data_IF_652851323696
#
_entry.id   IF_652851323696
#
_cell.length_a   1.000
_cell.length_b   1.000
_cell.length_c   1.000
_cell.angle_alpha   90.00
_cell.angle_beta   90.00
_cell.angle_gamma   90.00
#
_symmetry.space_group_name_H-M   'P 1'
#
loop_
_entity.id
_entity.type
_entity.pdbx_description
1 polymer ?
#
# COMPACT_ATOMS: atom_id res chain seq x y z
N UNK A 1 12.50 7.11 -3.01
CA UNK A 1 11.78 6.05 -2.32
C UNK A 1 10.60 5.40 -3.19
N UNK A 2 10.59 3.74 -2.64
CA UNK A 2 9.92 3.01 -2.89
C UNK A 2 8.26 3.19 -2.46
N UNK A 3 7.43 3.31 -2.96
CA UNK A 3 6.36 3.89 -2.07
C UNK A 3 5.23 2.24 -2.29
N UNK A 4 4.55 1.56 -1.94
CA UNK A 4 3.96 0.56 -1.26
C UNK A 4 2.03 1.60 -1.42
N UNK A 5 1.59 1.83 -2.04
CA UNK A 5 0.29 2.45 -2.10
C UNK A 5 -0.86 1.62 -1.94
N UNK A 6 -1.65 1.66 -0.90
CA UNK A 6 -3.04 0.85 -0.46
C UNK A 6 -4.01 2.01 -0.94
N UNK A 7 -4.94 1.93 -1.91
CA UNK A 7 -5.54 2.54 -2.36
C UNK A 7 -7.18 2.16 -2.23
N UNK A 8 -7.79 2.54 -0.59
CA UNK A 8 -8.84 2.17 -0.60
C UNK A 8 -10.18 1.53 -1.64
N UNK A 9 -11.09 0.68 -1.32
CA UNK A 9 -11.67 0.44 -2.31
C UNK A 9 -13.40 1.65 -2.55
N UNK A 10 -13.44 2.18 -1.76
CA UNK A 10 -14.49 3.22 -1.84
C UNK A 10 -13.54 4.54 -2.41
N UNK A 11 -12.74 5.14 -2.34
CA UNK A 11 -11.80 5.60 -3.09
C UNK A 11 -11.77 5.79 -4.81
N UNK A 12 -11.46 4.25 -4.76
CA UNK A 12 -11.32 3.65 -6.27
C UNK A 12 -12.44 3.56 -7.12
N UNK A 13 -13.44 2.82 -6.42
CA UNK A 13 -14.58 3.38 -6.94
C UNK A 13 -15.60 4.44 -6.94
N UNK A 14 -15.49 5.40 -5.99
CA UNK A 14 -16.39 6.64 -6.28
C UNK A 14 -15.47 7.80 -6.17
N UNK A 15 -14.00 7.70 -5.94
CA UNK A 15 -13.16 9.16 -6.23
C UNK A 15 -12.01 8.67 -7.00
N UNK A 16 -11.90 7.81 -8.58
CA UNK A 16 -10.58 7.11 -8.66
C UNK A 16 -9.87 8.59 -9.13
N UNK A 17 -10.05 9.55 -9.43
CA UNK A 17 -8.76 11.04 -9.81
C UNK A 17 -8.30 11.14 -8.66
N UNK A 18 -8.68 10.64 -7.23
CA UNK A 18 -7.97 11.16 -5.57
C UNK A 18 -6.65 10.66 -6.05
N UNK A 19 -6.96 8.92 -6.32
CA UNK A 19 -5.97 7.92 -6.28
C UNK A 19 -4.98 8.22 -7.42
N UNK A 20 -5.41 8.75 -8.63
CA UNK A 20 -4.56 8.63 -9.61
C UNK A 20 -3.65 10.08 -9.29
N UNK A 21 -4.18 11.10 -8.68
CA UNK A 21 -3.64 12.62 -8.48
C UNK A 21 -2.70 12.24 -6.96
N UNK A 22 -2.67 11.16 -6.14
CA UNK A 22 -1.75 10.68 -4.67
C UNK A 22 -0.41 10.44 -5.84
N UNK A 23 -1.09 9.03 -7.14
CA UNK A 23 0.15 8.98 -7.39
C UNK A 23 0.90 9.85 -8.14
N UNK A 24 0.46 10.99 -8.89
CA UNK A 24 1.05 12.01 -9.26
C UNK A 24 1.87 12.65 -8.49
N UNK A 25 1.03 12.71 -7.07
CA UNK A 25 2.25 13.64 -6.05
C UNK A 25 3.46 13.08 -5.73
N UNK A 26 3.37 11.80 -5.78
CA UNK A 26 4.71 10.79 -5.50
C UNK A 26 5.78 10.62 -6.39
N UNK A 27 4.88 10.25 -7.66
CA UNK A 27 6.01 10.51 -8.56
C UNK A 27 6.49 11.84 -9.35
N UNK A 28 5.97 13.43 -8.83
CA UNK A 28 6.58 14.39 -9.01
C UNK A 28 7.11 14.52 -7.78
N UNK A 29 7.13 14.21 -6.71
CA UNK A 29 8.96 14.03 -5.08
C UNK A 29 9.83 13.33 -5.67
N UNK A 30 9.61 12.61 -7.08
CA UNK A 30 10.97 11.91 -7.58
C UNK A 30 10.63 9.98 -6.54
N UNK A 31 9.71 9.77 -6.62
CA UNK A 31 9.25 8.68 -5.72
C UNK A 31 8.95 7.64 -6.42
N UNK A 32 8.91 6.32 -6.62
CA UNK A 32 8.21 5.30 -7.42
C UNK A 32 7.21 4.58 -6.59
N UNK A 33 6.00 4.61 -6.78
CA UNK A 33 4.57 3.90 -6.65
C UNK A 33 4.03 2.65 -7.01
N UNK A 34 4.36 1.57 -6.04
CA UNK A 34 3.90 0.34 -6.58
C UNK A 34 2.70 -0.53 -5.40
N UNK A 35 1.86 -1.37 -6.53
CA UNK A 35 0.31 -2.08 -5.75
C UNK A 35 0.71 -3.39 -5.29
N UNK A 36 -0.22 -3.29 -4.57
CA UNK A 36 -0.30 -4.78 -3.96
C UNK A 36 -1.32 -5.38 -5.42
N UNK A 37 -1.29 -6.43 -6.24
CA UNK A 37 -2.25 -7.10 -6.85
C UNK A 37 -3.18 -7.67 -6.35
N UNK A 38 -3.25 -8.04 -5.19
CA UNK A 38 -4.28 -8.87 -4.29
C UNK A 38 -5.00 -8.21 -3.54
N UNK A 39 -5.86 -7.23 -4.37
CA UNK A 39 -6.54 -6.32 -3.34
C UNK A 39 -7.29 -6.72 -2.46
N UNK A 40 -6.96 -6.76 -1.00
CA UNK A 40 -7.36 -7.29 0.17
C UNK A 40 -8.24 -6.22 1.09
N UNK A 41 -9.66 -6.34 0.98
CA UNK A 41 -10.33 -5.47 2.17
C UNK A 41 -9.42 -4.76 3.26
N UNK A 42 -9.38 -3.56 3.51
CA UNK A 42 -8.97 -2.90 4.23
C UNK A 42 -9.57 -3.24 5.65
N UNK A 43 -10.89 -3.46 5.96
CA UNK A 43 -11.95 -3.55 6.74
C UNK A 43 -12.31 -2.13 7.51
N UNK A 44 -12.01 -1.18 7.09
CA UNK A 44 -12.50 0.32 7.25
C UNK A 44 -13.94 0.07 7.27
N UNK A 45 -14.69 -0.12 6.86
CA UNK A 45 -16.49 0.06 6.45
C UNK A 45 -16.89 -0.38 8.26
N UNK A 46 -16.76 -1.63 8.75
CA UNK A 46 -16.74 -2.28 9.24
C UNK A 46 -15.81 -1.69 10.71
N UNK A 47 -14.82 -1.31 10.87
CA UNK A 47 -14.17 0.01 11.71
C UNK A 47 -15.23 1.21 12.04
N UNK A 48 -15.35 1.82 10.94
CA UNK A 48 -16.26 3.46 11.01
C UNK A 48 -17.48 2.83 11.95
N UNK A 49 -17.94 1.84 11.30
CA UNK A 49 -19.38 1.32 12.06
C UNK A 49 -19.53 0.71 13.64
N UNK A 50 -18.30 0.84 14.25
CA UNK A 50 -17.97 0.17 15.42
C UNK A 50 -17.73 -1.38 15.72
N UNK A 51 -17.62 -2.20 14.52
CA UNK A 51 -17.30 -3.44 14.71
C UNK A 51 -15.33 -3.53 14.39
N UNK A 52 -14.68 -3.19 15.69
CA UNK A 52 -13.71 -3.49 15.38
C UNK A 52 -13.09 -4.48 15.57
N UNK A 53 -13.54 -5.66 16.39
CA UNK A 53 -12.96 -7.11 16.38
C UNK A 53 -13.35 -7.43 14.72
N UNK A 54 -14.19 -7.64 13.98
CA UNK A 54 -14.60 -8.27 12.76
C UNK A 54 -13.52 -7.04 12.02
N UNK A 55 -12.98 -5.84 12.34
CA UNK A 55 -12.35 -4.80 11.34
C UNK A 55 -10.50 -5.09 11.30
N UNK A 56 -10.48 -5.85 12.59
CA UNK A 56 -8.90 -6.49 12.99
C UNK A 56 -8.96 -7.56 12.45
N UNK A 57 -9.49 -8.53 12.31
CA UNK A 57 -9.30 -9.85 11.77
C UNK A 57 -9.38 -9.89 9.83
N UNK A 58 -9.87 -8.32 9.46
CA UNK A 58 -10.18 -8.64 8.12
C UNK A 58 -8.46 -7.51 8.00
N UNK A 59 -8.00 -6.21 8.52
CA UNK A 59 -7.11 -5.64 8.34
C UNK A 59 -6.08 -6.71 8.61
N UNK A 60 -5.33 -7.47 9.26
CA UNK A 60 -4.41 -7.98 9.57
C UNK A 60 -3.91 -8.86 8.07
N UNK A 61 -4.98 -8.91 7.34
CA UNK A 61 -4.80 -9.76 5.72
C UNK A 61 -3.87 -8.87 4.41
N UNK A 62 -3.89 -7.52 5.24
CA UNK A 62 -3.41 -6.84 4.39
C UNK A 62 -1.47 -6.39 4.58
N UNK A 63 -1.31 -6.92 5.52
CA UNK A 63 0.13 -7.00 6.20
C UNK A 63 1.09 -6.86 5.26
N UNK A 64 1.72 -5.42 4.96
CA UNK A 64 2.24 -5.19 4.02
C UNK A 64 3.93 -5.64 4.48
N UNK A 65 4.12 -6.42 5.64
CA UNK A 65 5.52 -6.73 6.01
C UNK A 65 5.84 -8.20 5.81
N UNK A 66 4.48 -8.98 5.25
CA UNK A 66 4.49 -10.45 4.78
C UNK A 66 5.36 -11.09 3.60
N UNK A 67 5.56 -9.84 2.71
CA UNK A 67 6.17 -10.39 1.53
C UNK A 67 7.90 -9.95 2.61
N UNK A 68 8.42 -10.92 1.68
CA UNK A 68 9.91 -11.46 2.23
C UNK A 68 10.97 -10.22 1.70
N UNK A 69 10.37 -9.29 0.59
CA UNK A 69 11.22 -8.72 0.26
C UNK A 69 11.39 -7.25 -0.05
N UNK A 70 10.27 -6.69 0.98
CA UNK A 70 10.12 -5.57 1.23
C UNK A 70 11.59 -4.90 2.34
N UNK A 71 12.14 -5.02 2.86
CA UNK A 71 13.26 -4.56 3.39
C UNK A 71 14.41 -4.99 2.33
N UNK A 72 14.60 -4.98 1.32
CA UNK A 72 15.24 -4.79 0.40
C UNK A 72 15.42 -3.49 -0.81
N UNK A 73 14.86 -2.71 -1.05
CA UNK A 73 14.33 -1.66 -1.73
C UNK A 73 13.61 -0.53 -1.01
N UNK A 74 14.39 -0.06 -0.45
CA UNK A 74 14.81 1.29 0.14
C UNK A 74 15.61 2.12 -0.50
N UNK A 75 15.56 2.54 -1.77
CA UNK A 75 16.35 3.63 -2.35
C UNK A 75 17.68 3.64 -2.62
N UNK A 76 18.24 4.95 -3.91
CA UNK A 76 18.69 4.20 -4.90
C UNK A 76 20.21 4.86 -4.54
N UNK A 77 20.91 4.40 -3.83
CA UNK A 77 22.59 4.38 -3.60
C UNK A 77 23.20 3.02 -3.32
N UNK A 78 22.67 2.24 -3.30
CA UNK A 78 23.13 0.53 -3.01
C UNK A 78 23.73 0.33 -4.15
N UNK A 79 25.25 0.71 -4.60
CA UNK A 79 26.03 -0.22 -5.80
C UNK A 79 26.58 -1.64 -4.34
N UNK A 80 25.99 -2.78 -5.04
CA UNK A 80 26.90 -4.09 -4.64
C UNK A 80 26.15 -4.52 -3.63
N UNK A 81 25.50 -5.67 -3.54
CA UNK A 81 25.99 -6.63 -2.83
C UNK A 81 25.04 -7.85 -3.40
N UNK A 82 26.28 -8.90 -4.09
CA UNK A 82 25.46 -10.11 -4.93
C UNK A 82 24.72 -10.87 -3.81
N UNK A 83 24.11 -12.21 -4.19
CA UNK A 83 23.50 -13.07 -3.33
C UNK A 83 24.34 -13.95 -3.11
N UNK A 84 25.02 -14.30 -2.29
CA UNK A 84 25.17 -15.63 -1.74
C UNK A 84 23.95 -16.59 -1.80
#
# INVERSE_FOLDING_TARGET
MKINLLIPCFVDQLFPSVGISVVRIFEKLGHTVDFKQNILCCGQPAFNAGFWDESREIAVRIDYRSEPNWRYRTDPGSRRARPS
#
